data_IF_907880728724
#
_entry.id   IF_907880728724
#
_cell.length_a   1.000
_cell.length_b   1.000
_cell.length_c   1.000
_cell.angle_alpha   90.00
_cell.angle_beta   90.00
_cell.angle_gamma   90.00
#
_symmetry.space_group_name_H-M   'P 1'
#
loop_
_entity.id
_entity.type
_entity.pdbx_description
1 polymer ?
#
# COMPACT_ATOMS: atom_id res chain seq x y z
N UNK A 1 12.07 -19.89 -14.50
CA UNK A 1 12.04 -19.67 -13.05
C UNK A 1 11.00 -18.88 -12.71
N UNK A 2 10.27 -17.67 -13.70
CA UNK A 2 9.08 -17.17 -12.62
C UNK A 2 7.51 -18.48 -12.81
N UNK A 3 7.63 -18.94 -13.68
CA UNK A 3 6.55 -19.79 -13.81
C UNK A 3 6.67 -20.98 -12.53
N UNK A 4 8.21 -21.43 -12.31
CA UNK A 4 7.87 -22.78 -11.42
C UNK A 4 7.63 -22.06 -10.02
N UNK A 5 8.05 -20.42 -9.89
CA UNK A 5 7.82 -20.23 -8.49
C UNK A 5 6.29 -19.61 -8.56
N UNK A 6 5.56 -19.08 -9.25
CA UNK A 6 4.49 -18.69 -9.23
C UNK A 6 3.70 -19.79 -9.38
N UNK A 7 3.89 -20.58 -10.22
CA UNK A 7 2.91 -22.13 -10.15
C UNK A 7 2.78 -22.93 -8.66
N UNK A 8 3.79 -22.13 -7.76
CA UNK A 8 3.47 -22.76 -6.02
C UNK A 8 2.84 -21.48 -5.03
N UNK A 9 2.89 -20.48 -5.18
CA UNK A 9 2.46 -19.20 -4.49
C UNK A 9 1.04 -19.52 -4.80
N UNK A 10 0.33 -19.76 -3.60
CA UNK A 10 -0.92 -19.43 -3.74
C UNK A 10 -1.32 -18.18 -2.79
N UNK A 11 -1.75 -16.73 -3.23
CA UNK A 11 -2.37 -15.32 -1.82
C UNK A 11 -3.23 -14.68 -2.48
N UNK A 12 -4.16 -14.37 -1.99
CA UNK A 12 -5.00 -13.75 -2.78
C UNK A 12 -4.56 -12.51 -2.76
N UNK A 13 -3.19 -12.19 -1.89
CA UNK A 13 -2.52 -10.84 -2.35
C UNK A 13 -1.46 -11.06 -3.29
N UNK A 14 -1.46 -12.13 -4.50
CA UNK A 14 -0.42 -11.83 -4.81
C UNK A 14 -1.13 -11.98 -6.47
N UNK A 15 -0.72 -11.43 -7.71
CA UNK A 15 -0.87 -11.69 -8.85
C UNK A 15 -0.83 -13.14 -9.48
N UNK A 16 -2.15 -13.61 -9.95
CA UNK A 16 -2.54 -15.21 -10.37
C UNK A 16 -1.75 -15.13 -11.24
N UNK A 17 -1.29 -16.31 -11.97
CA UNK A 17 -0.82 -16.94 -13.59
C UNK A 17 -1.72 -17.86 -13.19
N UNK A 18 -2.26 -17.52 -14.44
CA UNK A 18 -3.51 -18.51 -15.36
C UNK A 18 -2.80 -19.38 -16.08
N UNK A 19 -1.90 -18.96 -16.85
CA UNK A 19 -1.12 -20.25 -17.87
C UNK A 19 0.00 -19.95 -18.24
N UNK A 20 0.88 -20.61 -19.49
CA UNK A 20 1.96 -19.82 -19.52
C UNK A 20 2.09 -21.05 -21.14
N UNK A 21 2.68 -20.34 -21.95
CA UNK A 21 3.01 -20.82 -23.52
C UNK A 21 4.18 -20.43 -23.68
N UNK A 22 4.79 -21.75 -24.33
CA UNK A 22 6.79 -21.63 -25.02
C UNK A 22 6.06 -22.84 -26.28
N UNK A 23 7.09 -21.97 -27.18
CA UNK A 23 7.36 -22.60 -27.95
C UNK A 23 8.81 -21.99 -28.13
N UNK A 24 9.47 -22.23 -29.64
CA UNK A 24 10.93 -22.18 -29.92
C UNK A 24 10.79 -20.70 -29.88
N UNK A 25 10.22 -19.70 -30.49
CA UNK A 25 10.61 -18.73 -30.28
C UNK A 25 9.84 -17.27 -29.37
N UNK A 26 8.21 -17.80 -28.18
CA UNK A 26 8.27 -17.55 -27.56
C UNK A 26 8.08 -17.51 -26.40
N UNK A 27 7.49 -17.52 -25.62
CA UNK A 27 7.09 -17.59 -24.02
C UNK A 27 6.35 -16.46 -23.60
N UNK A 28 5.17 -16.93 -23.29
CA UNK A 28 4.15 -16.32 -23.09
C UNK A 28 2.98 -16.52 -21.76
N UNK A 29 3.22 -15.56 -20.86
CA UNK A 29 2.43 -15.46 -19.31
C UNK A 29 1.03 -14.84 -19.38
N UNK A 30 0.24 -15.60 -18.49
CA UNK A 30 -1.32 -15.57 -18.93
C UNK A 30 -1.90 -15.13 -17.15
N UNK A 31 -1.99 -13.77 -16.85
CA UNK A 31 -2.01 -13.80 -15.84
C UNK A 31 -3.75 -12.71 -15.43
N UNK A 32 -4.10 -13.14 -14.12
CA UNK A 32 -5.92 -12.32 -14.06
C UNK A 32 -5.68 -11.16 -14.23
N UNK A 33 -6.83 -10.49 -14.93
CA UNK A 33 -6.72 -9.03 -15.26
C UNK A 33 -6.94 -8.12 -14.27
N UNK A 34 -6.28 -7.17 -14.13
CA UNK A 34 -6.88 -5.83 -13.00
C UNK A 34 -6.82 -4.80 -13.31
N UNK A 35 -7.97 -4.34 -13.37
CA UNK A 35 -8.82 -3.53 -14.18
C UNK A 35 -8.35 -2.00 -14.33
N UNK A 36 -7.51 -1.68 -12.91
CA UNK A 36 -7.50 0.06 -12.62
C UNK A 36 -5.69 -0.14 -12.61
N UNK A 37 -5.07 -1.16 -13.60
CA UNK A 37 -3.48 -0.95 -13.60
C UNK A 37 -2.56 -0.85 -12.37
N UNK A 38 -1.52 -0.07 -12.51
CA UNK A 38 -0.57 0.07 -11.34
C UNK A 38 -0.90 0.97 -10.29
N UNK A 39 -0.63 0.78 -9.27
CA UNK A 39 -0.89 1.75 -7.95
C UNK A 39 -0.32 3.33 -8.38
N UNK A 40 0.78 3.24 -9.10
CA UNK A 40 1.53 4.46 -9.55
C UNK A 40 1.25 5.39 -10.71
N UNK A 41 0.13 4.90 -11.30
CA UNK A 41 -0.51 5.29 -11.92
C UNK A 41 -1.74 6.67 -11.31
N UNK A 42 -2.18 6.25 -10.11
CA UNK A 42 -3.39 6.71 -9.34
C UNK A 42 -2.53 7.66 -8.62
N UNK A 43 -1.14 7.82 -7.96
CA UNK A 43 -0.70 8.59 -6.90
C UNK A 43 -0.17 9.84 -7.73
N UNK A 44 0.25 9.97 -8.95
CA UNK A 44 1.39 10.98 -9.26
C UNK A 44 1.25 10.74 -10.86
N UNK A 45 1.05 9.83 -11.64
CA UNK A 45 0.90 10.11 -13.13
C UNK A 45 -0.20 10.31 -13.80
N UNK A 46 -0.37 11.42 -15.02
CA UNK A 46 -1.29 12.05 -15.77
C UNK A 46 -1.56 10.77 -16.63
N UNK A 47 -2.66 10.19 -16.83
CA UNK A 47 -3.18 8.93 -17.76
C UNK A 47 -3.12 9.52 -19.07
N UNK A 48 -1.97 8.89 -20.04
CA UNK A 48 -1.52 8.95 -20.96
C UNK A 48 -2.93 8.80 -22.38
N UNK A 49 -4.27 8.56 -21.76
CA UNK A 49 -5.61 8.48 -22.30
C UNK A 49 -6.42 10.07 -22.46
N UNK A 50 -5.78 10.95 -21.39
CA UNK A 50 -6.73 12.63 -21.26
C UNK A 50 -7.29 12.35 -20.26
N UNK A 51 -7.92 11.18 -19.85
CA UNK A 51 -8.82 10.62 -18.10
C UNK A 51 -7.89 11.01 -17.39
N UNK A 52 -8.21 11.28 -16.54
CA UNK A 52 -7.51 11.62 -14.87
C UNK A 52 -7.96 10.45 -14.21
N UNK A 53 -7.54 9.20 -13.78
CA UNK A 53 -7.54 8.33 -13.25
C UNK A 53 -8.07 8.91 -12.18
N UNK A 54 -9.21 7.91 -11.16
CA UNK A 54 -9.92 8.23 -10.41
C UNK A 54 -8.36 8.28 -8.92
N UNK A 55 -8.58 9.74 -8.47
CA UNK A 55 -7.61 9.77 -7.07
C UNK A 55 -8.03 8.81 -5.92
N UNK A 56 -7.17 8.17 -5.53
CA UNK A 56 -7.07 7.34 -4.21
C UNK A 56 -7.28 7.96 -2.81
N UNK A 57 -8.50 7.46 -2.43
CA UNK A 57 -9.02 8.21 -1.31
C UNK A 57 -7.97 7.56 0.27
N UNK A 58 -7.82 8.35 1.44
CA UNK A 58 -7.06 7.39 2.55
C UNK A 58 -7.72 6.78 2.65
N UNK A 59 -8.74 5.85 2.68
CA UNK A 59 -9.18 4.42 2.89
C UNK A 59 -8.60 3.59 2.23
N UNK A 60 -8.67 4.19 0.91
CA UNK A 60 -7.96 3.55 -0.32
C UNK A 60 -6.64 2.61 -0.05
N UNK A 61 -6.27 4.00 0.05
CA UNK A 61 -4.50 4.28 0.17
C UNK A 61 -4.07 2.89 1.10
N UNK A 62 -4.74 3.12 2.12
CA UNK A 62 -4.29 1.99 3.93
C UNK A 62 -5.00 1.07 3.13
N UNK A 63 -5.96 0.35 2.49
CA UNK A 63 -6.21 -0.67 2.37
C UNK A 63 -5.30 -1.32 1.07
N UNK A 64 -4.72 -0.48 0.45
CA UNK A 64 -3.70 -1.09 -0.74
C UNK A 64 -2.55 -1.18 0.16
N UNK A 65 -2.14 -0.68 1.47
CA UNK A 65 -0.99 -0.50 1.85
C UNK A 65 -0.99 -2.04 2.73
N UNK A 66 -1.93 -2.13 3.14
CA UNK A 66 -2.29 -3.40 4.12
C UNK A 66 -1.90 -4.89 3.13
N UNK A 67 -3.10 -4.70 1.88
CA UNK A 67 -2.95 -5.95 0.95
C UNK A 67 -1.65 -6.18 0.39
N UNK A 68 -0.88 -4.76 0.15
CA UNK A 68 0.83 -5.06 0.02
C UNK A 68 1.40 -5.82 0.87
N UNK A 69 1.15 -5.45 2.07
CA UNK A 69 1.76 -5.97 3.08
C UNK A 69 1.53 -7.67 3.44
N UNK A 70 0.56 -7.46 3.14
CA UNK A 70 -0.09 -9.12 3.32
C UNK A 70 0.74 -9.73 2.47
N UNK A 71 1.19 -9.72 1.05
CA UNK A 71 1.44 -10.38 -0.41
C UNK A 71 3.01 -10.56 0.01
N UNK A 72 3.80 -9.42 0.79
CA UNK A 72 5.52 -9.62 1.42
C UNK A 72 5.54 -10.48 2.34
N UNK A 73 4.05 -10.22 3.59
CA UNK A 73 3.93 -11.24 4.66
C UNK A 73 4.13 -13.08 4.21
N UNK A 74 2.77 -13.02 3.39
CA UNK A 74 2.91 -14.41 2.77
C UNK A 74 4.00 -14.73 2.22
N UNK A 75 5.09 -14.17 1.20
CA UNK A 75 6.32 -14.43 0.44
C UNK A 75 7.52 -14.76 1.30
N UNK A 76 7.51 -13.90 2.75
CA UNK A 76 8.82 -13.82 3.75
C UNK A 76 8.48 -14.87 4.69
N UNK A 77 7.03 -14.78 5.45
CA UNK A 77 7.17 -15.79 6.44
C UNK A 77 6.05 -17.05 6.39
N UNK A 78 4.89 -17.61 5.11
CA UNK A 78 4.35 -18.18 5.49
C UNK A 78 5.03 -19.44 4.16
N UNK A 79 5.95 -19.17 2.88
CA UNK A 79 6.51 -19.69 2.28
C UNK A 79 7.68 -20.18 3.06
N UNK A 80 8.14 -21.44 2.52
CA UNK A 80 9.45 -22.00 3.09
C UNK A 80 9.97 -23.02 1.95
N UNK A 81 11.36 -22.41 1.25
CA UNK A 81 12.28 -21.70 1.99
C UNK A 81 11.40 -20.03 1.56
N UNK A 82 11.66 -18.61 2.32
CA UNK A 82 11.27 -17.65 1.76
C UNK A 82 11.47 -17.15 0.72
N UNK A 83 10.75 -16.23 0.01
CA UNK A 83 10.46 -16.19 -1.70
C UNK A 83 11.19 -14.33 -0.97
N UNK A 84 11.94 -13.77 -1.89
CA UNK A 84 12.33 -12.22 -2.11
C UNK A 84 11.92 -11.32 -3.27
N UNK A 85 11.26 -10.50 -3.40
CA UNK A 85 10.49 -10.24 -4.30
C UNK A 85 11.51 -9.22 -5.25
N UNK A 86 12.75 -9.00 -4.68
CA UNK A 86 13.44 -7.93 -5.20
C UNK A 86 13.52 -6.63 -5.91
N UNK A 87 12.11 -6.69 -6.64
CA UNK A 87 11.63 -5.21 -7.47
C UNK A 87 10.32 -4.84 -6.71
N UNK A 88 9.95 -4.92 -5.52
CA UNK A 88 8.80 -4.27 -4.98
C UNK A 88 8.77 -2.44 -5.25
N UNK A 89 7.67 -2.22 -5.84
CA UNK A 89 7.17 -1.04 -6.04
C UNK A 89 5.89 -0.59 -6.47
N UNK A 90 5.68 0.61 -6.66
CA UNK A 90 4.18 1.40 -6.71
C UNK A 90 3.43 0.93 -8.15
N UNK A 91 4.51 0.74 -9.37
CA UNK A 91 4.07 -0.22 -10.39
C UNK A 91 3.75 -1.56 -10.52
N UNK A 92 4.33 -2.54 -9.50
CA UNK A 92 4.35 -3.67 -9.33
C UNK A 92 3.22 -4.19 -8.38
N UNK A 93 2.40 -2.93 -7.78
CA UNK A 93 1.47 -3.47 -7.19
C UNK A 93 -0.05 -2.80 -8.12
N UNK A 94 -1.05 -4.23 -8.80
CA UNK A 94 -1.42 -4.11 -9.28
C UNK A 94 -2.90 -4.01 -9.25
N UNK A 95 -3.76 -2.96 -9.73
CA UNK A 95 -5.77 -2.58 -8.69
C UNK A 95 -6.37 -3.41 -9.62
N UNK A 96 -6.99 -4.18 -8.97
CA UNK A 96 -8.47 -4.73 -9.10
C UNK A 96 -9.59 -3.76 -9.44
N UNK A 97 -10.68 -4.17 -9.79
CA UNK A 97 -12.02 -3.36 -9.95
C UNK A 97 -12.38 -2.64 -9.07
N UNK A 98 -12.14 -3.05 -7.39
CA UNK A 98 -12.74 -2.40 -6.45
C UNK A 98 -11.18 -2.07 -5.73
N UNK A 99 -10.35 -1.57 -6.20
CA UNK A 99 -9.02 -0.91 -5.87
C UNK A 99 -8.34 -2.13 -4.90
N UNK A 100 -9.02 -3.41 -5.13
CA UNK A 100 -7.90 -4.83 -4.50
C UNK A 100 -6.38 -4.45 -5.27
N UNK A 101 -5.68 -5.04 -4.27
CA UNK A 101 -3.87 -4.51 -4.26
C UNK A 101 -3.84 -6.09 -4.47
N UNK A 102 -2.75 -6.49 -5.44
CA UNK A 102 -1.56 -7.76 -5.42
C UNK A 102 -0.58 -7.47 -6.19
N UNK A 103 0.26 -8.05 -5.59
CA UNK A 103 1.74 -7.68 -5.99
C UNK A 103 2.01 -8.67 -7.23
N UNK A 104 2.86 -8.11 -8.05
CA UNK A 104 2.81 -8.47 -9.29
C UNK A 104 4.45 -8.66 -9.76
N UNK A 105 4.77 -9.13 -11.04
CA UNK A 105 6.07 -8.73 -11.46
C UNK A 105 7.51 -9.81 -10.54
N UNK A 106 7.14 -11.00 -10.54
CA UNK A 106 8.33 -11.99 -9.88
C UNK A 106 9.50 -12.45 -10.77
N UNK A 107 9.86 -11.88 -11.94
CA UNK A 107 11.08 -11.91 -12.68
C UNK A 107 12.39 -11.81 -12.34
N UNK A 108 12.02 -10.77 -11.26
CA UNK A 108 13.36 -10.72 -10.34
C UNK A 108 13.34 -11.19 -9.21
N UNK A 109 12.11 -11.97 -8.70
CA UNK A 109 12.24 -12.82 -7.29
C UNK A 109 13.27 -13.90 -7.27
N UNK A 110 13.83 -13.95 -5.89
CA UNK A 110 14.81 -15.26 -5.12
C UNK A 110 14.22 -15.70 -3.97
N UNK A 111 14.77 -17.22 -4.41
CA UNK A 111 14.36 -17.95 -2.93
C UNK A 111 15.35 -17.58 -2.24
N UNK A 112 15.38 -16.85 -0.52
CA UNK A 112 15.63 -16.35 -0.08
C UNK A 112 16.28 -17.69 0.77
N UNK A 113 16.96 -17.55 2.07
CA UNK A 113 18.01 -18.25 3.20
C UNK A 113 17.31 -18.94 3.94
N UNK A 114 16.96 -20.33 4.24
CA UNK A 114 16.45 -20.76 5.37
C UNK A 114 16.89 -20.63 6.92
N UNK A 115 18.48 -20.28 6.59
CA UNK A 115 19.28 -19.66 7.83
C UNK A 115 18.50 -17.92 8.48
N UNK A 116 18.33 -18.13 9.81
CA UNK A 116 18.43 -16.95 10.33
C UNK A 116 19.49 -16.01 10.32
N UNK A 117 18.78 -14.67 9.77
CA UNK A 117 20.62 -13.81 9.15
C UNK A 117 20.91 -14.14 7.95
N UNK A 118 20.83 -15.30 6.99
CA UNK A 118 21.21 -15.39 6.09
C UNK A 118 20.36 -14.57 5.04
N UNK A 119 21.94 -14.55 4.06
CA UNK A 119 21.35 -13.76 2.64
C UNK A 119 21.53 -14.47 1.30
N UNK A 120 21.22 -13.99 0.16
CA UNK A 120 21.67 -14.32 -1.31
C UNK A 120 22.49 -12.87 -1.56
N UNK A 121 23.81 -13.63 -1.84
CA UNK A 121 25.06 -13.13 -2.40
C UNK A 121 24.55 -12.79 -4.21
N UNK A 122 24.32 -11.94 -4.53
CA UNK A 122 23.54 -11.34 -5.99
C UNK A 122 23.97 -10.48 -6.57
N UNK A 123 24.08 -10.46 -7.82
CA UNK A 123 24.50 -9.18 -8.36
C UNK A 123 22.87 -8.02 -8.14
N UNK A 124 23.25 -6.59 -7.28
CA UNK A 124 22.31 -5.83 -7.29
C UNK A 124 21.20 -5.39 -8.77
N UNK A 125 20.07 -6.15 -8.55
CA UNK A 125 18.83 -5.49 -9.64
C UNK A 125 17.68 -4.80 -8.54
N UNK A 126 17.18 -3.80 -9.35
CA UNK A 126 16.14 -3.18 -8.87
C UNK A 126 15.70 -1.92 -9.23
N UNK A 127 14.84 -1.35 -9.15
CA UNK A 127 14.40 -0.01 -9.66
C UNK A 127 15.07 1.06 -8.59
N UNK A 128 15.76 1.78 -9.51
CA UNK A 128 16.15 3.30 -8.02
C UNK A 128 15.62 3.73 -7.75
N UNK A 129 15.82 3.95 -6.32
CA UNK A 129 14.65 5.00 -5.26
C UNK A 129 14.23 3.89 -4.54
N UNK A 130 13.92 2.81 -5.14
CA UNK A 130 13.62 1.53 -3.77
C UNK A 130 14.56 0.37 -3.33
N UNK A 131 15.97 0.33 -3.51
CA UNK A 131 16.66 -0.51 -3.49
C UNK A 131 17.18 -0.25 -2.39
N UNK A 132 17.45 -0.91 -1.25
CA UNK A 132 17.71 -0.74 -0.01
C UNK A 132 19.45 -0.79 -0.16
N UNK A 133 19.69 0.32 0.99
CA UNK A 133 20.91 0.97 0.56
C UNK A 133 22.46 -0.62 0.73
N UNK A 134 21.91 -1.39 2.06
CA UNK A 134 22.90 -2.40 2.17
C UNK A 134 22.86 -3.47 0.90
N UNK A 135 21.74 -3.50 0.64
CA UNK A 135 21.58 -4.69 -0.89
C UNK A 135 22.46 -4.04 -1.96
N UNK A 136 22.45 -2.51 -1.56
CA UNK A 136 22.97 -1.79 -3.18
C UNK A 136 24.46 -1.39 -2.99
N UNK A 137 25.18 -1.49 -1.84
CA UNK A 137 26.24 -1.63 -1.26
C UNK A 137 27.13 -3.17 -1.21
N UNK A 138 26.76 -3.92 -0.96
CA UNK A 138 26.89 -5.33 -0.71
C UNK A 138 26.68 -6.68 -1.33
N UNK A 139 25.56 -5.98 -2.45
CA UNK A 139 24.87 -7.34 -2.56
C UNK A 139 24.46 -8.32 -1.88
N UNK A 140 23.96 -8.68 -0.62
CA UNK A 140 23.73 -9.51 -0.27
C UNK A 140 21.73 -8.61 0.50
N UNK A 141 21.18 -9.94 -0.60
CA UNK A 141 20.14 -9.64 -0.54
C UNK A 141 19.09 -10.55 0.82
N UNK A 142 18.04 -10.02 1.66
CA UNK A 142 17.67 -10.30 2.33
C UNK A 142 15.63 -9.75 1.90
N UNK A 143 15.21 -10.49 2.94
CA UNK A 143 13.84 -10.09 3.15
C UNK A 143 13.55 -8.54 3.73
N UNK A 144 14.45 -8.61 4.62
CA UNK A 144 14.56 -7.26 4.98
C UNK A 144 14.79 -5.76 3.94
N UNK A 145 15.27 -6.18 2.59
CA UNK A 145 15.24 -5.56 1.51
C UNK A 145 14.09 -5.02 0.96
N UNK A 146 13.65 -5.97 1.03
CA UNK A 146 11.78 -5.87 0.49
C UNK A 146 10.92 -5.08 1.43
N UNK A 147 11.32 -5.30 2.59
CA UNK A 147 10.91 -4.12 3.96
C UNK A 147 10.91 -2.77 3.92
N UNK A 148 12.48 -2.60 3.17
CA UNK A 148 12.97 -1.29 2.91
C UNK A 148 11.96 -0.29 1.52
N UNK A 149 11.86 -1.68 0.69
CA UNK A 149 10.87 -1.28 -0.52
C UNK A 149 9.78 -1.30 -0.59
N UNK A 150 8.98 -1.73 0.34
CA UNK A 150 7.39 -1.61 0.87
C UNK A 150 7.54 0.07 1.76
N UNK A 151 8.55 0.37 3.05
CA UNK A 151 8.75 1.38 3.50
C UNK A 151 8.23 2.38 2.44
N UNK A 152 9.08 2.24 1.15
CA UNK A 152 9.45 3.57 -0.02
C UNK A 152 7.75 3.59 -0.29
N UNK A 153 6.96 2.60 -0.68
CA UNK A 153 5.72 2.40 -1.43
C UNK A 153 4.99 3.35 -0.01
N UNK A 154 4.86 2.81 1.24
CA UNK A 154 4.01 3.87 2.57
C UNK A 154 4.17 5.25 2.06
N UNK A 155 5.65 5.83 2.00
CA UNK A 155 6.21 7.00 1.67
C UNK A 155 5.15 7.96 0.12
N UNK A 156 5.50 7.05 -0.69
CA UNK A 156 4.45 7.48 -1.75
C UNK A 156 2.89 7.42 -1.54
N UNK A 157 2.64 6.52 -0.89
CA UNK A 157 0.88 6.63 -0.51
C UNK A 157 0.84 7.79 0.53
N UNK A 158 1.71 8.18 1.17
CA UNK A 158 1.41 9.63 1.89
C UNK A 158 1.44 10.20 1.44
N UNK A 159 2.82 10.97 1.25
CA UNK A 159 2.90 12.42 0.24
C UNK A 159 3.02 12.29 -1.47
N UNK A 160 2.41 11.60 -1.78
CA UNK A 160 1.97 11.34 -3.58
C UNK A 160 3.29 11.70 -4.39
N UNK A 161 4.27 11.40 -3.82
CA UNK A 161 5.78 12.08 -4.60
C UNK A 161 6.42 10.69 -5.05
N UNK A 162 7.08 10.67 -6.06
CA UNK A 162 7.79 9.59 -6.90
C UNK A 162 8.94 9.51 -6.13
N UNK A 163 9.74 8.74 -5.79
CA UNK A 163 11.10 8.47 -5.21
C UNK A 163 12.26 8.72 -5.61
N UNK A 164 12.13 9.30 -6.56
CA UNK A 164 13.30 10.19 -7.16
C UNK A 164 12.85 11.00 -8.21
N UNK A 165 13.00 12.52 -7.81
CA UNK A 165 12.68 13.05 -8.64
C UNK A 165 13.55 14.86 -8.89
N UNK A 166 14.68 14.26 -10.09
CA UNK A 166 15.65 15.41 -10.06
C UNK A 166 15.20 16.53 -10.65
N UNK A 167 14.26 16.98 -10.95
CA UNK A 167 14.27 18.16 -10.61
C UNK A 167 13.53 18.78 -9.56
N UNK A 168 13.52 18.34 -8.45
CA UNK A 168 13.71 19.36 -7.23
C UNK A 168 14.66 20.11 -6.73
N UNK A 169 14.19 20.94 -5.50
CA UNK A 169 15.59 21.62 -5.11
C UNK A 169 16.53 20.77 -3.73
N UNK A 170 17.94 20.93 -3.76
CA UNK A 170 18.55 20.13 -3.54
C UNK A 170 18.48 20.04 -2.22
N UNK A 171 18.68 18.14 -2.24
CA UNK A 171 18.07 17.60 -0.98
C UNK A 171 16.78 17.08 -0.53
N UNK A 172 15.90 17.69 -2.04
CA UNK A 172 14.76 17.21 -2.08
C UNK A 172 14.23 15.84 -2.93
N UNK A 173 15.32 15.70 -3.78
CA UNK A 173 15.11 14.95 -5.06
C UNK A 173 14.86 13.24 -4.72
N UNK A 174 15.38 13.15 -3.59
CA UNK A 174 15.52 11.36 -2.90
C UNK A 174 14.33 11.38 -1.76
N UNK A 175 13.27 10.75 -1.93
CA UNK A 175 11.88 11.02 -1.03
C UNK A 175 12.24 10.77 0.28
N UNK A 176 13.22 8.86 0.63
CA UNK A 176 13.46 8.76 1.71
C UNK A 176 13.93 9.35 2.22
N UNK A 177 15.64 10.77 1.94
CA UNK A 177 15.84 11.36 2.47
C UNK A 177 15.70 12.51 2.92
N UNK A 178 14.16 12.87 1.71
CA UNK A 178 13.73 14.16 1.93
C UNK A 178 12.71 13.86 3.53
N UNK A 179 11.86 12.64 3.41
CA UNK A 179 10.78 12.80 4.05
C UNK A 179 11.50 12.16 5.77
N UNK A 180 12.48 11.56 5.67
CA UNK A 180 13.07 11.07 7.36
C UNK A 180 12.78 11.74 8.18
N UNK A 181 13.60 13.34 7.91
CA UNK A 181 13.72 14.06 9.52
C UNK A 181 12.38 14.72 9.79
N UNK A 182 11.48 14.89 8.92
CA UNK A 182 10.47 15.14 8.83
C UNK A 182 9.32 14.24 9.82
N UNK A 183 9.06 13.11 9.56
CA UNK A 183 8.57 11.40 10.56
C UNK A 183 9.04 11.40 11.56
N UNK A 184 9.98 12.36 12.45
CA UNK A 184 10.34 11.91 13.59
C UNK A 184 9.72 13.42 14.24
N UNK A 185 9.17 14.27 13.32
CA UNK A 185 8.35 15.57 14.12
C UNK A 185 6.93 15.40 13.86
N UNK A 186 5.76 15.22 14.81
CA UNK A 186 4.21 15.00 15.05
C UNK A 186 3.77 15.76 13.75
N UNK A 187 4.75 17.17 14.25
CA UNK A 187 3.56 18.46 13.27
C UNK A 187 3.98 18.44 12.20
N UNK A 188 5.61 18.35 11.78
CA UNK A 188 6.04 18.12 10.48
C UNK A 188 5.68 17.14 9.53
N UNK A 189 4.75 15.87 10.16
CA UNK A 189 4.77 14.57 9.27
C UNK A 189 3.31 15.38 8.61
N UNK A 190 2.84 15.99 9.32
CA UNK A 190 1.35 16.39 8.24
C UNK A 190 1.71 17.35 7.69
N UNK A 191 2.82 18.01 7.22
CA UNK A 191 2.99 18.71 5.88
C UNK A 191 3.69 18.30 4.94
N UNK A 192 4.00 17.44 5.03
CA UNK A 192 4.53 15.97 3.99
C UNK A 192 3.25 15.48 3.17
N UNK A 193 2.24 15.68 3.74
CA UNK A 193 1.50 14.62 3.29
C UNK A 193 0.27 15.28 2.13
N UNK A 194 0.70 13.98 1.27
CA UNK A 194 -0.69 14.05 -0.31
C UNK A 194 -1.48 15.74 -0.42
N UNK A 195 -1.54 16.48 -0.58
CA UNK A 195 -2.68 17.81 -0.63
C UNK A 195 -4.08 17.27 -0.66
N UNK A 196 -4.01 16.22 -1.17
CA UNK A 196 -5.26 16.24 -2.14
C UNK A 196 -5.85 15.29 -1.13
N UNK A 197 -5.34 14.84 -0.11
CA UNK A 197 -5.64 13.96 1.01
C UNK A 197 -6.23 14.71 2.36
N UNK A 198 -6.44 16.00 2.14
CA UNK A 198 -6.48 17.33 3.22
C UNK A 198 -7.85 17.36 3.53
N UNK A 199 -8.08 16.89 4.97
CA UNK A 199 -9.78 16.31 5.32
C UNK A 199 -9.64 15.13 5.21
N UNK A 200 -9.31 13.92 4.95
CA UNK A 200 -9.65 12.57 5.34
C UNK A 200 -8.84 12.00 5.96
N UNK A 201 -7.84 12.24 6.98
CA UNK A 201 -7.79 11.41 7.89
C UNK A 201 -7.05 12.48 8.94
N UNK A 202 -7.03 11.46 10.57
CA UNK A 202 -6.88 12.12 11.74
C UNK A 202 -5.26 12.05 12.09
N UNK A 203 -4.83 13.22 12.53
CA UNK A 203 -2.99 13.39 12.49
C UNK A 203 -2.76 11.79 13.38
N UNK A 204 -3.44 11.12 14.30
CA UNK A 204 -2.95 10.24 14.69
C UNK A 204 -2.84 9.05 13.83
N UNK A 205 -3.71 8.87 13.04
CA UNK A 205 -3.51 8.14 12.08
C UNK A 205 -2.37 8.11 11.23
N UNK A 206 -1.81 9.52 10.70
CA UNK A 206 -0.69 9.89 9.59
C UNK A 206 -0.07 9.53 10.58
N UNK A 207 0.19 9.93 11.60
CA UNK A 207 1.88 9.57 12.88
C UNK A 207 1.82 8.10 13.08
N UNK A 208 0.81 7.19 12.96
CA UNK A 208 1.35 6.04 13.31
C UNK A 208 1.61 5.49 11.74
N UNK A 209 1.10 5.63 10.76
CA UNK A 209 1.39 4.76 9.34
C UNK A 209 3.02 5.20 9.08
N UNK A 210 3.39 6.75 9.66
CA UNK A 210 4.56 7.57 9.20
C UNK A 210 5.62 6.73 10.16
N UNK A 211 5.51 6.24 11.38
CA UNK A 211 6.47 5.63 11.96
C UNK A 211 6.33 4.27 11.53
N UNK A 212 5.64 3.67 11.01
CA UNK A 212 5.77 2.42 10.59
C UNK A 212 6.50 2.67 9.25
N UNK A 213 6.49 3.69 8.29
CA UNK A 213 7.12 3.85 7.17
C UNK A 213 8.69 4.30 7.84
N UNK A 214 9.42 5.09 8.58
CA UNK A 214 10.07 5.35 8.89
C UNK A 214 11.09 4.02 9.53
N UNK A 215 10.41 3.01 9.91
CA UNK A 215 11.09 1.78 10.77
C UNK A 215 11.05 0.81 9.81
N UNK A 216 10.46 0.90 8.17
CA UNK A 216 11.18 0.26 7.28
C UNK A 216 11.60 0.53 6.59
N UNK A 217 12.05 1.88 6.40
CA UNK A 217 13.41 2.40 5.57
C UNK A 217 14.65 2.83 6.31
N UNK A 218 14.94 1.99 7.96
CA UNK A 218 15.72 2.09 8.41
C UNK A 218 16.98 1.60 7.59
N UNK A 219 18.52 2.44 8.13
CA UNK A 219 19.73 2.40 7.39
C UNK A 219 19.95 0.69 7.90
N UNK A 220 19.82 0.27 8.79
CA UNK A 220 20.14 -0.92 9.20
C UNK A 220 19.47 -2.11 8.65
N UNK A 221 19.78 -2.95 8.11
CA UNK A 221 18.75 -4.12 7.93
C UNK A 221 18.00 -4.48 9.17
N UNK A 222 18.89 -5.23 10.20
CA UNK A 222 17.98 -5.79 11.25
C UNK A 222 17.28 -4.90 12.22
N UNK A 223 16.85 -3.39 11.96
CA UNK A 223 16.38 -2.70 12.72
C UNK A 223 14.32 -2.53 12.24
N UNK A 224 14.52 -3.14 10.86
CA UNK A 224 13.40 -2.79 10.28
C UNK A 224 12.62 -3.93 10.55
N UNK A 225 10.78 -3.60 10.82
CA UNK A 225 10.59 -5.04 11.24
C UNK A 225 10.55 -6.09 10.42
N UNK A 226 9.08 -7.20 11.09
CA UNK A 226 8.99 -8.54 9.87
C UNK A 226 7.52 -8.12 9.52
N UNK A 227 7.73 -8.41 8.18
CA UNK A 227 6.09 -8.14 7.69
C UNK A 227 5.07 -8.29 8.22
N UNK A 228 4.80 -9.43 9.18
CA UNK A 228 3.77 -9.33 10.09
C UNK A 228 3.55 -8.91 11.01
N UNK A 229 4.85 -7.78 11.33
CA UNK A 229 4.62 -7.16 12.50
C UNK A 229 3.90 -5.67 11.90
N UNK A 230 4.33 -5.43 10.40
CA UNK A 230 3.66 -4.27 10.17
C UNK A 230 2.26 -4.38 9.39
N UNK A 231 2.03 -5.83 9.33
CA UNK A 231 0.53 -5.87 8.95
C UNK A 231 -0.22 -5.94 10.07
N UNK A 232 0.69 -6.15 11.68
CA UNK A 232 -0.67 -6.29 12.87
C UNK A 232 -0.63 -4.49 12.81
N UNK A 233 0.38 -3.90 12.85
CA UNK A 233 0.13 -2.19 13.01
C UNK A 233 -0.87 -1.81 12.42
N UNK A 234 -0.80 -2.06 10.83
CA UNK A 234 -1.64 -1.41 9.73
C UNK A 234 -3.00 -1.94 9.51
N UNK A 235 -3.72 -3.05 10.14
CA UNK A 235 -4.70 -3.35 10.30
C UNK A 235 -6.00 -2.66 10.95
N UNK A 236 -5.62 -2.67 12.54
CA UNK A 236 -6.27 -1.61 12.94
C UNK A 236 -6.48 -0.22 13.13
N UNK A 237 -5.73 0.50 11.73
CA UNK A 237 -6.09 1.61 11.27
C UNK A 237 -7.11 1.71 10.22
N UNK A 238 -7.39 0.57 9.61
CA UNK A 238 -7.90 0.41 8.04
C UNK A 238 -9.59 -0.04 8.98
N UNK A 239 -9.65 -1.02 9.98
CA UNK A 239 -10.60 -1.53 10.37
C UNK A 239 -11.82 -0.96 11.10
N UNK A 240 -11.42 0.66 12.74
CA UNK A 240 -11.52 1.64 13.18
C UNK A 240 -12.25 2.33 12.18
N UNK A 241 -12.23 2.87 10.86
CA UNK A 241 -12.73 3.35 9.96
C UNK A 241 -14.15 2.64 9.68
N UNK A 242 -14.06 1.71 9.19
CA UNK A 242 -14.88 0.79 8.61
C UNK A 242 -16.30 0.74 10.01
N UNK A 243 -16.21 0.36 11.20
CA UNK A 243 -16.80 0.62 12.69
C UNK A 243 -17.72 2.07 12.27
N UNK A 244 -16.65 3.34 12.32
CA UNK A 244 -16.87 4.59 12.54
C UNK A 244 -18.15 5.09 11.62
N UNK A 245 -17.83 4.61 10.20
CA UNK A 245 -18.43 4.82 9.02
C UNK A 245 -19.61 4.37 9.19
N UNK A 246 -20.02 3.10 9.71
CA UNK A 246 -21.58 2.65 9.63
C UNK A 246 -22.14 2.78 10.60
N UNK A 247 -21.24 3.74 11.96
CA UNK A 247 -22.29 4.49 13.40
C UNK A 247 -22.47 5.93 12.14
N UNK A 248 -22.21 6.31 11.82
CA UNK A 248 -22.79 7.29 11.04
C UNK A 248 -23.80 7.78 10.04
N UNK A 249 -23.95 6.44 9.97
CA UNK A 249 -24.68 5.68 8.38
C UNK A 249 -26.03 5.54 8.90
N UNK A 250 -26.03 5.52 10.15
CA UNK A 250 -27.99 4.87 10.85
C UNK A 250 -28.40 6.03 11.37
N UNK A 251 -27.57 7.74 11.77
CA UNK A 251 -28.52 8.43 12.32
C UNK A 251 -29.18 9.51 11.55
N UNK A 252 -29.99 9.30 10.21
CA UNK A 252 -30.27 9.93 9.20
C UNK A 252 -32.04 9.76 8.96
N UNK A 253 -32.82 8.71 10.18
CA UNK A 253 -33.99 8.20 9.59
C UNK A 253 -34.67 8.06 11.18
N UNK A 254 -34.78 9.01 11.81
CA UNK A 254 -35.77 9.29 12.48
C UNK A 254 -36.39 10.97 12.67
N UNK A 255 -37.45 11.09 11.67
CA UNK A 255 -38.15 12.09 11.55
C UNK A 255 -39.56 11.22 11.87
N UNK A 256 -39.38 12.55 13.02
CA UNK A 256 -40.87 12.20 13.74
C UNK A 256 -42.20 12.68 13.41
N UNK A 257 -43.08 11.70 12.90
CA UNK A 257 -44.70 12.63 12.26
C UNK A 257 -45.13 12.67 13.38
N UNK A 258 -45.58 14.04 13.06
CA UNK A 258 -46.62 14.72 14.07
C UNK A 258 -48.15 14.52 13.89
N UNK A 259 -48.86 13.65 14.34
CA UNK A 259 -50.11 13.53 14.10
C UNK A 259 -50.76 14.90 14.39
N UNK A 260 -51.64 15.59 13.35
CA UNK A 260 -52.42 16.69 13.82
C UNK A 260 -53.90 15.69 14.85
N UNK A 261 -54.34 15.91 15.82
CA UNK A 261 -55.86 15.82 16.60
C UNK A 261 -55.80 16.71 17.58
N UNK A 262 -56.57 18.14 17.10
CA UNK A 262 -58.07 18.93 17.45
C UNK A 262 -59.38 18.31 17.95
N UNK A 263 -59.39 17.96 18.87
CA UNK A 263 -61.16 17.92 18.57
C UNK A 263 -61.64 19.30 19.05
N UNK A 264 -62.90 19.40 18.09
CA UNK A 264 -63.54 20.58 18.56
C UNK A 264 -64.40 20.74 19.62
N UNK A 265 -64.92 21.73 19.92
CA UNK A 265 -65.79 22.20 21.14
C UNK A 265 -66.67 22.26 20.65
N UNK A 266 -67.57 21.73 20.45
CA UNK A 266 -69.40 21.93 20.07
C UNK A 266 -69.66 22.92 21.45
N UNK A 267 -70.23 24.33 21.40
CA UNK A 267 -70.72 25.28 22.04
C UNK A 267 -72.24 24.94 22.12
N UNK A 268 -73.44 24.67 23.06
CA UNK A 268 -74.46 24.67 22.83
C UNK A 268 -74.97 26.21 24.00
N UNK A 269 -76.04 27.15 23.02
CA UNK A 269 -76.66 28.38 23.50
C UNK A 269 -78.17 28.08 23.42
N UNK A 270 -78.39 28.20 24.47
CA UNK A 270 -79.69 28.38 25.04
C UNK A 270 -80.41 29.59 24.78
N UNK A 271 -81.28 29.91 24.11
CA UNK A 271 -82.64 31.17 24.47
C UNK A 271 -81.80 31.86 22.98
#
# INVERSE_FOLDING_TARGET
MEVELLSRLRSPYLLALLGYCSDNSHKLLVYEFMANGGLQEHLYLPNRSGSVPPRLDWETRMRIAVEAAKGLEYLHEQVSPPVIHRDFKSSNILLGRNFNAKVSDFGLAKVGSDKAGGHVSTRVLGTQGYVAPEYALTGHLTTKSDVYSYGVVLLELLTGRVPVDMKRATGEGVLVSWALPQLADRDKVVDIMDPTLEGQYSTKEVVQVAAIAAMCVQAEADYRPLMADVVQSLVPLVRNRRSASKLSGCSSSFSLARSPNSPGKASIGSQ
#
